data_IF_382237206472
#
_entry.id   IF_382237206472
#
_cell.length_a   1.000
_cell.length_b   1.000
_cell.length_c   1.000
_cell.angle_alpha   90.00
_cell.angle_beta   90.00
_cell.angle_gamma   90.00
#
_symmetry.space_group_name_H-M   'P 1'
#
loop_
_entity.id
_entity.type
_entity.pdbx_description
1 polymer ?
#
# COMPACT_ATOMS: atom_id res chain seq x y z
N UNK A 1 3.54 -17.50 5.44
CA UNK A 1 2.12 -17.53 5.72
C UNK A 1 1.12 -16.90 4.13
N UNK A 2 0.62 -17.79 3.40
CA UNK A 2 -0.23 -17.80 2.75
C UNK A 2 -1.27 -17.49 3.25
N UNK A 3 -2.48 -16.01 2.36
CA UNK A 3 -2.93 -15.44 2.65
C UNK A 3 -4.35 -16.65 1.88
N UNK A 4 -4.81 -17.75 2.77
CA UNK A 4 -5.98 -18.56 1.89
C UNK A 4 -6.94 -17.77 1.70
N UNK A 5 -7.14 -17.16 0.48
CA UNK A 5 -8.54 -16.47 -0.06
C UNK A 5 -9.69 -17.48 -0.64
N UNK A 6 -10.22 -17.89 0.63
CA UNK A 6 -11.12 -18.81 0.12
C UNK A 6 -12.43 -18.76 -1.24
N UNK A 7 -11.91 -18.60 -2.37
CA UNK A 7 -12.72 -18.93 -3.25
C UNK A 7 -11.98 -18.44 -4.62
N UNK A 8 -12.64 -18.49 -5.73
CA UNK A 8 -11.59 -18.26 -7.39
C UNK A 8 -11.64 -16.51 -6.83
N UNK A 9 -9.83 -16.42 -7.17
CA UNK A 9 -9.56 -15.53 -7.00
C UNK A 9 -9.48 -14.74 -8.23
N UNK A 10 -10.07 -13.59 -8.19
CA UNK A 10 -10.52 -12.78 -9.63
C UNK A 10 -8.73 -11.80 -9.99
N UNK A 11 -9.18 -11.26 -11.11
CA UNK A 11 -8.44 -10.19 -11.45
C UNK A 11 -8.17 -8.85 -10.42
N UNK A 12 -9.74 -8.50 -10.16
CA UNK A 12 -9.87 -7.12 -9.47
C UNK A 12 -9.41 -7.88 -7.55
N UNK A 13 -9.65 -8.94 -7.30
CA UNK A 13 -8.83 -8.98 -5.94
C UNK A 13 -7.34 -8.97 -6.16
N UNK A 14 -6.72 -9.32 -7.01
CA UNK A 14 -5.31 -9.42 -7.21
C UNK A 14 -4.84 -7.63 -7.47
N UNK A 15 -5.90 -7.16 -7.86
CA UNK A 15 -5.69 -5.14 -8.06
C UNK A 15 -5.77 -4.56 -6.72
N UNK A 16 -6.41 -5.25 -5.76
CA UNK A 16 -7.24 -5.11 -4.71
C UNK A 16 -6.20 -5.47 -3.78
N UNK A 17 -5.67 -6.46 -3.48
CA UNK A 17 -4.60 -6.84 -3.18
C UNK A 17 -3.15 -6.10 -3.11
N UNK A 18 -3.03 -5.67 -4.48
CA UNK A 18 -1.68 -5.49 -4.57
C UNK A 18 -1.98 -3.69 -4.33
N UNK A 19 -2.91 -3.30 -3.87
CA UNK A 19 -3.00 -1.39 -3.94
C UNK A 19 -2.82 -1.44 -2.04
N UNK A 20 -3.57 -2.91 -1.11
CA UNK A 20 -3.65 -2.46 0.22
C UNK A 20 -2.15 -2.75 0.41
N UNK A 21 -1.30 -3.33 -0.43
CA UNK A 21 0.37 -3.77 -0.02
C UNK A 21 0.81 -2.83 -0.11
N UNK A 22 0.75 -1.77 -1.46
CA UNK A 22 0.90 -0.43 -1.24
C UNK A 22 0.60 0.46 -0.46
N UNK A 23 -0.34 0.90 -0.15
CA UNK A 23 -0.80 1.29 1.13
C UNK A 23 0.20 0.97 2.13
N UNK A 24 -0.24 0.34 2.60
CA UNK A 24 0.38 -0.82 3.48
C UNK A 24 1.96 0.07 4.10
N UNK A 25 2.60 -0.33 2.82
CA UNK A 25 3.99 -0.31 2.93
C UNK A 25 4.54 1.56 3.02
N UNK A 26 3.40 2.27 2.26
CA UNK A 26 3.70 4.10 2.59
C UNK A 26 3.15 4.05 3.85
N UNK A 27 2.20 3.78 4.90
CA UNK A 27 1.96 4.11 6.15
C UNK A 27 2.93 3.32 7.37
N UNK A 28 3.53 2.37 7.01
CA UNK A 28 4.77 1.76 7.73
C UNK A 28 5.69 2.12 7.97
N UNK A 29 6.09 3.31 7.12
CA UNK A 29 7.38 3.76 6.42
C UNK A 29 8.01 3.84 7.82
N UNK A 30 9.00 3.88 8.39
CA UNK A 30 10.64 4.29 9.35
C UNK A 30 10.69 5.83 9.73
N UNK A 31 10.56 6.98 8.20
CA UNK A 31 10.20 7.97 8.24
C UNK A 31 9.45 8.36 8.64
N UNK A 32 8.77 9.03 9.89
CA UNK A 32 7.32 9.58 9.80
C UNK A 32 7.09 10.62 8.67
N UNK A 33 8.01 11.21 8.27
CA UNK A 33 7.81 12.44 6.99
C UNK A 33 7.34 12.09 5.64
N UNK A 34 8.02 10.65 5.62
CA UNK A 34 7.25 9.82 4.82
C UNK A 34 5.94 9.04 4.61
N UNK A 35 5.21 9.53 5.65
CA UNK A 35 4.02 8.67 5.94
C UNK A 35 3.27 9.27 5.08
N UNK A 36 2.26 8.88 4.56
CA UNK A 36 0.87 9.42 3.86
C UNK A 36 0.22 10.00 5.10
N UNK A 37 -0.32 11.69 4.62
CA UNK A 37 -1.61 11.66 5.82
C UNK A 37 -2.78 10.52 5.48
N UNK A 38 -3.56 10.78 6.58
CA UNK A 38 -4.89 9.87 6.18
C UNK A 38 -5.94 10.36 5.17
N UNK A 39 -6.17 11.88 4.60
CA UNK A 39 -6.63 11.94 3.56
C UNK A 39 -6.09 11.66 2.49
N UNK A 40 -4.69 11.50 2.56
CA UNK A 40 -4.20 10.84 1.17
C UNK A 40 -3.90 9.31 1.23
N UNK A 41 -4.22 8.76 2.01
CA UNK A 41 -4.50 7.60 2.29
C UNK A 41 -5.58 6.85 2.27
N UNK A 42 -6.96 8.06 1.63
CA UNK A 42 -8.18 7.40 1.39
C UNK A 42 -8.39 7.98 -0.37
N UNK A 43 -7.43 8.43 -0.58
CA UNK A 43 -7.59 9.20 -2.25
C UNK A 43 -6.71 7.45 -2.82
N UNK A 44 -5.98 7.50 -2.27
CA UNK A 44 -5.03 6.03 -2.83
C UNK A 44 -5.85 4.53 -2.08
N UNK A 45 -6.61 4.54 -1.55
CA UNK A 45 -7.76 3.19 -1.40
C UNK A 45 -8.55 3.62 -2.82
N UNK A 46 -9.58 4.59 -2.75
CA UNK A 46 -10.48 4.88 -3.46
C UNK A 46 -10.05 4.70 -5.21
N UNK A 47 -8.74 5.37 -5.51
CA UNK A 47 -8.53 5.71 -6.41
C UNK A 47 -7.58 4.50 -7.32
N UNK A 48 -6.61 4.69 -8.52
CA UNK A 48 -6.17 3.59 -9.22
C UNK A 48 -4.91 3.07 -8.63
N UNK A 49 -5.31 1.80 -8.77
CA UNK A 49 -3.38 1.42 -8.55
C UNK A 49 -2.64 1.42 -8.65
N UNK A 50 -2.48 1.96 -10.03
CA UNK A 50 -1.72 2.37 -11.27
C UNK A 50 -1.02 3.60 -10.79
N UNK A 51 -1.86 4.86 -10.13
CA UNK A 51 -1.23 5.91 -9.44
C UNK A 51 -0.58 5.61 -8.21
N UNK A 52 -0.23 4.68 -7.63
CA UNK A 52 0.18 4.51 -6.36
C UNK A 52 1.03 3.85 -6.88
N UNK A 53 3.01 4.95 -6.58
CA UNK A 53 4.11 4.86 -6.19
C UNK A 53 4.55 4.14 -5.86
N UNK A 54 5.07 3.23 -5.80
CA UNK A 54 6.01 2.24 -4.65
C UNK A 54 6.72 3.23 -3.56
N UNK A 55 6.69 3.03 -2.50
CA UNK A 55 7.05 3.54 -1.28
C UNK A 55 9.00 3.69 -1.56
N UNK A 56 9.35 4.74 -0.40
CA UNK A 56 10.70 4.57 -0.89
C UNK A 56 11.28 3.77 0.48
N UNK A 57 12.28 3.31 -0.26
CA UNK A 57 13.09 2.04 0.59
C UNK A 57 13.45 2.61 1.87
N UNK A 58 13.29 1.76 2.73
CA UNK A 58 13.67 2.43 3.74
C UNK A 58 14.99 2.55 4.82
N UNK A 59 15.44 3.52 5.13
CA UNK A 59 16.67 4.16 5.43
C UNK A 59 16.92 3.61 7.10
N UNK A 60 18.34 3.20 7.19
CA UNK A 60 18.60 2.66 8.44
C UNK A 60 18.76 3.88 9.51
N UNK A 61 18.59 5.50 8.57
CA UNK A 61 18.75 6.51 9.79
C UNK A 61 17.61 7.52 8.89
N UNK A 62 16.62 7.28 9.69
CA UNK A 62 15.66 8.15 9.47
C UNK A 62 15.93 10.25 9.72
N UNK A 63 14.97 10.73 8.37
CA UNK A 63 15.54 12.21 9.22
C UNK A 63 14.15 12.71 9.44
#
# INVERSE_FOLDING_TARGET
>A
REIEMLGEVTDEDKKNVKKMFLVALWCIQLNPNDRPSMDRVIEMLEGDTEDIQIPPKPSPYPT
#
